data_IF_842535412842
#
_entry.id   IF_842535412842
#
_cell.length_a   1.000
_cell.length_b   1.000
_cell.length_c   1.000
_cell.angle_alpha   90.00
_cell.angle_beta   90.00
_cell.angle_gamma   90.00
#
_symmetry.space_group_name_H-M   'P 1'
#
loop_
_entity.id
_entity.type
_entity.pdbx_description
1 polymer ?
#
# COMPACT_ATOMS: atom_id res chain seq x y z
N UNK A 1 -5.98 9.46 -8.05
CA UNK A 1 -4.75 9.52 -7.52
C UNK A 1 -5.04 8.19 -6.60
N UNK A 2 -3.58 7.97 -6.15
CA UNK A 2 -3.16 6.71 -5.18
C UNK A 2 -2.32 6.32 -4.54
N UNK A 3 -3.02 6.80 -2.93
CA UNK A 3 -1.77 7.01 -1.81
C UNK A 3 -1.02 6.25 -1.16
N UNK A 4 -0.19 6.04 -1.36
CA UNK A 4 0.77 5.01 -0.22
C UNK A 4 -0.18 4.57 1.10
N UNK A 5 -0.92 5.44 1.81
CA UNK A 5 -1.63 5.42 2.97
C UNK A 5 -2.39 5.42 3.00
N UNK A 6 -3.86 5.26 3.80
CA UNK A 6 -5.21 5.08 3.30
C UNK A 6 -6.23 6.33 3.44
N UNK A 7 -6.48 6.83 2.22
CA UNK A 7 -7.36 7.84 2.43
C UNK A 7 -8.35 7.98 3.70
N UNK A 8 -9.12 6.55 3.31
CA UNK A 8 -10.14 6.38 4.66
C UNK A 8 -11.03 4.92 5.02
N UNK A 9 -10.89 4.94 6.14
CA UNK A 9 -11.22 3.32 6.45
C UNK A 9 -12.72 3.26 7.26
N UNK A 10 -13.20 2.57 7.19
CA UNK A 10 -14.56 2.06 7.84
C UNK A 10 -14.40 1.00 8.27
N UNK A 11 -14.95 0.30 9.56
CA UNK A 11 -15.02 -0.85 10.32
C UNK A 11 -16.55 -1.34 10.81
N UNK A 12 -16.07 -2.50 10.11
CA UNK A 12 -17.89 -3.22 10.82
C UNK A 12 -17.42 -4.08 12.13
N UNK A 13 -18.60 -4.26 13.34
CA UNK A 13 -18.01 -5.32 13.91
C UNK A 13 -19.59 -6.14 14.55
N UNK A 14 -19.64 -6.84 15.06
CA UNK A 14 -20.15 -8.08 15.55
C UNK A 14 -20.24 -9.13 16.58
N UNK A 15 -20.91 -9.51 17.48
CA UNK A 15 -20.65 -10.78 18.10
C UNK A 15 -20.99 -12.34 17.07
N UNK A 16 -20.51 -13.14 17.57
CA UNK A 16 -20.41 -14.33 17.03
C UNK A 16 -21.34 -15.62 17.72
N UNK A 17 -22.23 -16.05 17.20
CA UNK A 17 -22.61 -17.00 18.43
C UNK A 17 -21.71 -18.81 18.00
N UNK A 18 -20.91 -18.73 18.74
CA UNK A 18 -20.30 -20.34 18.77
C UNK A 18 -20.19 -20.88 17.22
N UNK A 19 -19.09 -19.78 16.44
CA UNK A 19 -18.78 -20.08 15.27
C UNK A 19 -17.28 -21.04 15.37
N UNK A 20 -16.77 -21.34 14.12
CA UNK A 20 -15.03 -21.43 13.86
C UNK A 20 -14.77 -20.18 13.91
N UNK A 21 -13.61 -19.53 14.30
CA UNK A 21 -13.15 -17.79 13.96
C UNK A 21 -12.60 -17.84 12.62
N UNK A 22 -11.71 -19.26 11.97
CA UNK A 22 -11.53 -19.01 10.52
C UNK A 22 -12.72 -18.80 9.65
N UNK A 23 -14.21 -19.72 10.20
CA UNK A 23 -15.35 -19.58 9.03
C UNK A 23 -16.05 -18.13 9.53
N UNK A 24 -15.96 -17.53 10.31
CA UNK A 24 -16.83 -15.97 10.95
C UNK A 24 -15.48 -14.99 9.99
N UNK A 25 -14.62 -15.25 10.01
CA UNK A 25 -13.37 -14.26 9.20
C UNK A 25 -13.60 -14.57 7.91
N UNK A 26 -13.42 -15.16 7.15
CA UNK A 26 -13.56 -15.72 5.75
C UNK A 26 -15.16 -15.68 5.21
N UNK A 27 -16.40 -15.53 6.22
CA UNK A 27 -17.15 -15.22 5.70
C UNK A 27 -18.01 -13.66 5.82
N UNK A 28 -17.44 -12.98 6.76
CA UNK A 28 -16.94 -11.63 6.43
C UNK A 28 -16.67 -11.03 5.38
N UNK A 29 -15.24 -11.30 5.07
CA UNK A 29 -14.63 -10.98 4.12
C UNK A 29 -14.96 -11.33 3.15
N UNK A 30 -14.99 -12.62 2.53
CA UNK A 30 -15.59 -12.94 1.09
C UNK A 30 -17.18 -12.59 0.61
N UNK A 31 -18.21 -12.12 2.30
CA UNK A 31 -19.48 -11.51 1.66
C UNK A 31 -19.01 -9.76 1.60
N UNK A 32 -18.34 -9.40 2.15
CA UNK A 32 -17.89 -8.16 1.41
C UNK A 32 -17.12 -8.20 0.88
N UNK A 33 -16.52 -8.61 0.26
CA UNK A 33 -15.58 -9.03 -1.54
C UNK A 33 -17.10 -8.82 -2.61
N UNK A 34 -17.73 -9.76 -2.46
CA UNK A 34 -18.89 -10.04 -3.28
C UNK A 34 -19.60 -8.66 -3.16
N UNK A 35 -19.88 -7.94 -2.52
CA UNK A 35 -20.21 -6.76 -2.24
C UNK A 35 -19.70 -5.54 -3.44
N UNK A 36 -18.53 -5.18 -2.80
CA UNK A 36 -16.94 -4.30 -3.75
C UNK A 36 -17.18 -5.07 -5.38
N UNK A 37 -17.40 -6.65 -5.42
CA UNK A 37 -17.49 -6.95 -7.09
C UNK A 37 -18.91 -6.37 -7.70
N UNK A 38 -20.44 -6.54 -7.41
CA UNK A 38 -21.63 -6.07 -7.19
C UNK A 38 -21.04 -4.81 -8.21
N UNK A 39 -20.96 -3.54 -7.42
CA UNK A 39 -20.41 -2.46 -7.43
C UNK A 39 -19.04 -2.27 -8.53
N UNK A 40 -18.64 -2.95 -9.16
CA UNK A 40 -17.06 -2.76 -9.43
C UNK A 40 -15.75 -2.30 -8.78
N UNK A 41 -16.08 -2.47 -7.92
CA UNK A 41 -14.90 -1.68 -7.22
C UNK A 41 -14.08 -3.05 -6.33
N UNK A 42 -14.43 -4.30 -6.36
CA UNK A 42 -13.13 -5.40 -6.60
C UNK A 42 -13.54 -6.00 -8.05
N UNK A 43 -12.69 -6.13 -8.87
CA UNK A 43 -12.61 -7.06 -10.40
C UNK A 43 -11.93 -8.37 -10.21
N UNK A 44 -11.89 -9.33 -11.01
CA UNK A 44 -10.92 -10.09 -11.11
C UNK A 44 -11.17 -11.40 -9.89
N UNK A 45 -10.12 -12.43 -9.83
CA UNK A 45 -10.11 -13.80 -9.00
C UNK A 45 -8.97 -12.65 -7.80
N UNK A 46 -9.59 -12.52 -6.59
CA UNK A 46 -8.49 -11.94 -5.60
C UNK A 46 -7.82 -13.46 -5.00
N UNK A 47 -6.39 -12.70 -4.55
CA UNK A 47 -6.37 -13.82 -3.40
C UNK A 47 -6.04 -13.02 -2.07
N UNK A 48 -6.46 -14.63 -1.47
CA UNK A 48 -6.86 -14.22 0.26
C UNK A 48 -5.45 -14.13 1.18
N UNK A 49 -4.82 -13.38 1.64
CA UNK A 49 -3.93 -13.69 2.99
C UNK A 49 -4.67 -14.14 4.43
N UNK A 50 -4.56 -15.26 4.48
CA UNK A 50 -4.92 -15.38 5.82
C UNK A 50 -3.30 -15.44 6.78
N UNK A 51 -4.23 -15.28 8.21
CA UNK A 51 -3.02 -15.14 9.29
C UNK A 51 -3.82 -16.19 10.39
N UNK A 52 -3.58 -17.59 10.99
CA UNK A 52 -4.07 -18.05 12.59
C UNK A 52 -2.91 -17.88 13.53
N UNK A 53 -3.32 -17.05 14.52
CA UNK A 53 -2.34 -17.32 15.58
C UNK A 53 -2.84 -17.31 16.63
N UNK A 54 -2.02 -17.81 17.47
CA UNK A 54 -1.58 -18.93 18.69
C UNK A 54 -2.62 -18.16 20.07
N UNK A 55 -3.29 -18.86 21.15
CA UNK A 55 -3.84 -18.09 21.98
C UNK A 55 -2.87 -17.62 22.99
N UNK A 56 -2.38 -16.78 23.29
CA UNK A 56 -1.62 -16.12 24.51
C UNK A 56 -0.09 -15.97 23.56
N UNK A 57 0.07 -16.11 22.96
CA UNK A 57 1.19 -15.81 21.65
C UNK A 57 1.15 -14.91 20.32
N UNK A 58 0.74 -13.90 20.17
CA UNK A 58 0.21 -13.16 19.17
C UNK A 58 1.62 -13.35 17.74
N UNK A 59 2.68 -13.67 18.24
CA UNK A 59 3.93 -13.78 16.91
C UNK A 59 4.33 -15.17 16.76
N UNK A 60 3.39 -16.22 17.67
CA UNK A 60 2.93 -17.84 16.86
C UNK A 60 2.25 -17.68 16.07
N UNK A 61 2.40 -18.06 14.79
CA UNK A 61 1.61 -18.40 13.61
C UNK A 61 1.16 -19.74 13.66
N UNK A 62 0.03 -20.28 13.93
CA UNK A 62 -0.40 -21.54 13.49
C UNK A 62 -0.45 -22.13 11.96
N UNK A 63 -0.80 -21.30 11.42
CA UNK A 63 -1.00 -20.67 10.10
C UNK A 63 -0.62 -19.74 9.24
N UNK A 64 -0.02 -19.36 7.73
CA UNK A 64 -0.08 -18.42 7.60
C UNK A 64 -0.03 -18.75 5.58
N UNK A 65 -0.86 -18.02 4.75
CA UNK A 65 -0.67 -18.38 3.46
C UNK A 65 -1.36 -17.71 2.64
N UNK A 66 -0.86 -17.37 1.44
CA UNK A 66 -1.86 -17.08 0.26
C UNK A 66 -2.51 -17.69 -0.43
N UNK A 67 -3.79 -17.48 -0.24
CA UNK A 67 -4.91 -18.21 -1.07
C UNK A 67 -5.64 -17.69 -2.68
N UNK A 68 -5.11 -18.20 -3.54
CA UNK A 68 -5.74 -17.41 -4.54
C UNK A 68 -7.01 -18.10 -5.00
N UNK A 69 -8.26 -17.24 -4.87
CA UNK A 69 -9.39 -17.72 -5.42
C UNK A 69 -9.71 -17.91 -6.54
N UNK A 70 -10.13 -19.70 -7.10
CA UNK A 70 -10.54 -19.87 -8.54
C UNK A 70 -11.98 -19.22 -8.55
N UNK A 71 -12.74 -19.50 -9.96
CA UNK A 71 -13.83 -19.48 -10.48
C UNK A 71 -14.50 -20.76 -9.49
N UNK A 72 -15.19 -19.96 -8.27
CA UNK A 72 -15.96 -20.75 -7.44
C UNK A 72 -17.66 -20.76 -7.62
N UNK A 73 -18.81 -21.27 -7.60
CA UNK A 73 -20.27 -21.23 -8.04
C UNK A 73 -20.42 -20.51 -6.88
N UNK A 74 -19.98 -20.49 -5.49
CA UNK A 74 -21.04 -19.63 -4.83
C UNK A 74 -20.17 -19.38 -3.17
N UNK A 75 -20.02 -18.39 -2.92
CA UNK A 75 -19.30 -17.83 -1.45
C UNK A 75 -19.29 -18.48 0.10
N UNK A 76 -20.51 -19.24 -0.05
CA UNK A 76 -20.52 -20.53 1.09
C UNK A 76 -20.05 -21.67 0.89
N UNK A 77 -20.03 -22.19 -0.16
CA UNK A 77 -18.96 -23.23 -0.81
C UNK A 77 -17.80 -22.85 -0.62
N UNK A 78 -17.28 -22.05 -1.22
CA UNK A 78 -15.71 -21.04 -1.08
C UNK A 78 -15.20 -21.05 0.42
N UNK A 79 -16.02 -20.77 1.24
CA UNK A 79 -15.81 -20.31 2.56
C UNK A 79 -15.75 -21.86 3.17
N UNK A 80 -16.48 -22.60 3.15
CA UNK A 80 -16.29 -24.06 3.74
C UNK A 80 -14.81 -24.86 3.17
N UNK A 81 -14.76 -24.61 2.12
CA UNK A 81 -13.40 -25.30 1.27
C UNK A 81 -12.47 -24.75 1.75
N UNK A 82 -12.14 -23.22 2.33
CA UNK A 82 -11.03 -22.64 2.60
C UNK A 82 -11.05 -22.70 3.98
N UNK A 83 -11.84 -22.69 4.67
CA UNK A 83 -11.91 -23.42 6.10
C UNK A 83 -11.31 -25.06 6.89
N UNK A 84 -11.70 -25.30 5.53
CA UNK A 84 -11.82 -26.76 5.75
C UNK A 84 -9.78 -27.05 5.27
N UNK A 85 -9.15 -26.65 4.79
CA UNK A 85 -8.23 -26.04 3.86
C UNK A 85 -7.21 -25.65 5.49
N UNK A 86 -7.42 -24.50 5.52
CA UNK A 86 -7.06 -23.91 6.67
C UNK A 86 -6.60 -24.88 8.31
N UNK A 87 -7.81 -25.13 8.59
CA UNK A 87 -7.72 -26.42 9.41
C UNK A 87 -7.37 -27.55 9.32
N UNK A 88 -7.13 -28.08 8.48
CA UNK A 88 -6.22 -29.42 8.12
C UNK A 88 -4.96 -28.65 8.32
N UNK A 89 -4.59 -28.10 7.62
CA UNK A 89 -2.97 -27.34 7.50
C UNK A 89 -2.40 -26.94 8.66
N UNK A 90 -3.62 -26.24 9.92
CA UNK A 90 -3.20 -25.81 11.08
C UNK A 90 -2.04 -26.30 11.56
N UNK A 91 -0.90 -25.88 12.39
CA UNK A 91 -0.18 -26.40 12.95
C UNK A 91 -0.56 -26.57 14.78
N UNK A 92 -0.07 -27.96 15.38
CA UNK A 92 -1.06 -27.80 17.20
C UNK A 92 -1.15 -26.56 17.58
N UNK A 93 -2.11 -25.84 18.30
CA UNK A 93 -1.80 -25.16 19.28
C UNK A 93 -3.87 -24.78 19.68
N UNK A 94 -3.91 -23.69 20.20
CA UNK A 94 -4.98 -23.07 20.59
C UNK A 94 -5.55 -21.83 19.99
N UNK A 95 -6.66 -21.96 18.90
CA UNK A 95 -6.69 -20.51 17.70
C UNK A 95 -7.01 -19.50 18.62
N UNK A 96 -6.00 -18.19 19.12
CA UNK A 96 -6.56 -16.78 19.62
C UNK A 96 -6.97 -15.97 18.90
N UNK A 97 -6.59 -15.94 17.33
CA UNK A 97 -7.15 -14.82 16.57
C UNK A 97 -7.23 -15.25 14.69
N UNK A 98 -7.90 -14.80 14.29
CA UNK A 98 -7.76 -15.13 13.11
C UNK A 98 -7.87 -13.90 12.36
N UNK A 99 -6.93 -13.52 11.11
CA UNK A 99 -7.60 -12.73 10.35
C UNK A 99 -6.68 -12.77 8.47
N UNK A 100 -7.50 -12.12 8.31
CA UNK A 100 -7.43 -12.70 5.99
C UNK A 100 -7.69 -10.91 6.08
N UNK A 101 -7.10 -10.71 4.67
CA UNK A 101 -6.87 -9.75 3.71
C UNK A 101 -7.33 -10.00 2.67
N UNK A 102 -7.52 -8.61 1.42
CA UNK A 102 -7.50 -8.72 0.36
C UNK A 102 -7.37 -7.54 -0.47
N UNK A 103 -6.36 -7.31 -1.01
CA UNK A 103 -5.91 -6.18 -1.92
C UNK A 103 -6.99 -6.48 -2.79
N UNK A 104 -7.88 -5.66 -3.40
CA UNK A 104 -8.81 -5.40 -4.29
C UNK A 104 -8.22 -4.31 -5.11
N UNK A 105 -8.42 -5.10 -6.47
CA UNK A 105 -8.22 -4.55 -7.94
C UNK A 105 -9.16 -3.85 -8.23
N UNK A 106 -9.32 -2.45 -8.42
CA UNK A 106 -11.02 -1.92 -9.15
C UNK A 106 -11.12 -1.21 -10.22
N UNK A 107 -11.96 -0.68 -10.46
CA UNK A 107 -12.07 0.38 -11.49
C UNK A 107 -12.78 1.79 -10.96
N UNK A 108 -12.05 2.93 -11.29
CA UNK A 108 -12.38 4.17 -11.43
C UNK A 108 -12.55 4.58 -12.60
N UNK A 109 -13.86 5.60 -12.74
CA UNK A 109 -14.47 5.84 -13.72
C UNK A 109 -13.84 7.36 -13.95
N UNK A 110 -13.56 7.41 -15.07
CA UNK A 110 -12.64 9.41 -15.49
C UNK A 110 -14.14 9.47 -16.82
N UNK A 111 -15.06 10.44 -16.40
CA UNK A 111 -15.93 10.59 -17.71
C UNK A 111 -14.71 11.56 -18.72
N UNK A 112 -14.65 12.60 -18.06
CA UNK A 112 -13.24 13.77 -18.80
C UNK A 112 -12.31 12.80 -19.84
N UNK A 113 -11.94 11.45 -19.71
CA UNK A 113 -10.69 10.91 -20.53
C UNK A 113 -11.51 9.32 -21.49
N UNK A 114 -12.87 9.12 -21.08
CA UNK A 114 -13.63 8.81 -22.16
C UNK A 114 -13.13 6.75 -22.12
N UNK A 115 -12.66 7.21 -20.52
CA UNK A 115 -12.08 5.61 -19.90
C UNK A 115 -12.61 4.92 -18.43
N UNK A 116 -12.07 3.86 -18.50
CA UNK A 116 -12.10 3.22 -17.35
C UNK A 116 -10.69 2.59 -16.72
N UNK A 117 -10.35 3.25 -15.93
CA UNK A 117 -8.94 2.98 -15.28
C UNK A 117 -8.93 2.27 -14.14
N UNK A 118 -7.79 0.99 -14.45
CA UNK A 118 -7.99 0.02 -13.61
C UNK A 118 -6.44 0.36 -12.10
N UNK A 119 -7.08 0.46 -11.34
CA UNK A 119 -6.12 0.55 -9.90
C UNK A 119 -6.13 -0.83 -9.34
N UNK A 120 -4.83 -1.30 -9.60
CA UNK A 120 -4.68 -2.55 -8.27
C UNK A 120 -4.72 -2.90 -6.86
N UNK A 121 -4.72 -1.46 -6.49
CA UNK A 121 -4.73 -1.18 -4.85
C UNK A 121 -5.99 -0.29 -4.86
N UNK A 122 -7.08 -0.19 -5.19
CA UNK A 122 -8.39 0.57 -5.18
C UNK A 122 -8.68 0.91 -3.80
N UNK A 123 -9.01 -0.65 -3.06
CA UNK A 123 -9.43 -1.21 -1.93
C UNK A 123 -8.20 -2.00 -1.34
N UNK A 124 -8.48 -2.07 -0.13
CA UNK A 124 -7.49 -3.32 0.74
C UNK A 124 -8.97 -3.72 2.24
N UNK A 125 -9.53 -5.04 2.20
CA UNK A 125 -10.63 -5.18 2.41
C UNK A 125 -9.98 -6.32 3.56
N UNK A 126 -10.31 -6.09 4.93
CA UNK A 126 -9.73 -7.35 6.06
C UNK A 126 -10.89 -7.30 6.57
N UNK A 127 -10.80 -8.59 7.18
CA UNK A 127 -11.24 -9.23 7.96
C UNK A 127 -10.40 -9.77 9.19
N UNK A 128 -11.33 -9.69 11.02
CA UNK A 128 -10.60 -10.26 12.00
C UNK A 128 -11.54 -11.06 12.89
N UNK A 129 -11.16 -12.34 13.23
CA UNK A 129 -12.20 -12.86 14.30
C UNK A 129 -11.19 -13.47 15.39
N UNK A 130 -11.81 -13.46 16.26
CA UNK A 130 -11.42 -13.26 18.11
C UNK A 130 -12.25 -13.14 18.91
N UNK A 131 -12.45 -14.16 20.01
CA UNK A 131 -13.16 -13.56 21.76
C UNK A 131 -14.78 -13.17 21.10
N UNK A 132 -15.06 -14.27 20.45
CA UNK A 132 -16.43 -14.75 19.89
C UNK A 132 -16.44 -13.20 19.09
N UNK A 133 -16.35 -12.38 18.61
CA UNK A 133 -16.07 -11.07 17.86
C UNK A 133 -15.79 -11.08 16.74
N UNK A 134 -16.64 -11.01 15.66
CA UNK A 134 -15.86 -10.35 14.21
C UNK A 134 -15.85 -9.45 13.70
N UNK A 135 -15.12 -8.96 13.12
CA UNK A 135 -14.50 -7.36 12.25
C UNK A 135 -14.15 -7.56 11.17
N UNK A 136 -14.92 -6.68 10.10
CA UNK A 136 -14.53 -6.17 9.02
C UNK A 136 -14.10 -4.78 8.30
N UNK A 137 -12.88 -4.52 7.87
CA UNK A 137 -12.84 -2.70 7.24
C UNK A 137 -12.18 -2.90 5.83
N UNK A 138 -12.60 -2.15 5.73
CA UNK A 138 -12.48 -1.39 4.29
C UNK A 138 -11.93 -0.20 4.25
N UNK A 139 -10.34 -0.11 3.47
CA UNK A 139 -9.48 0.38 3.33
C UNK A 139 -9.45 1.09 1.70
N UNK A 140 -9.36 2.82 1.70
CA UNK A 140 -9.20 2.68 0.67
C UNK A 140 -8.20 3.67 0.27
N UNK A 141 -7.21 3.68 -0.91
CA UNK A 141 -6.12 4.33 -1.37
C UNK A 141 -6.51 5.91 -2.33
N UNK A 142 -7.98 5.80 -3.42
CA UNK A 142 -8.04 6.87 -4.05
C UNK A 142 -9.12 7.99 -3.81
N UNK A 143 -8.61 9.11 -4.25
CA UNK A 143 -8.92 10.34 -4.31
C UNK A 143 -10.48 10.42 -5.16
N UNK A 144 -10.97 9.49 -5.71
CA UNK A 144 -11.99 9.53 -6.84
C UNK A 144 -13.48 9.45 -6.23
N UNK A 145 -13.57 9.62 -4.50
CA UNK A 145 -14.07 9.60 -4.19
C UNK A 145 -14.61 10.81 -3.50
N UNK A 146 -14.18 11.61 -4.23
CA UNK A 146 -14.48 13.26 -3.23
C UNK A 146 -14.42 14.18 -4.18
N UNK A 147 -14.91 15.42 -4.24
CA UNK A 147 -14.75 16.29 -5.14
C UNK A 147 -14.25 17.24 -5.47
N UNK A 148 -12.80 17.23 -4.41
CA UNK A 148 -11.26 17.48 -5.04
C UNK A 148 -10.64 16.31 -4.76
N UNK A 149 -9.19 16.08 -5.56
CA UNK A 149 -8.43 15.59 -5.50
C UNK A 149 -7.63 15.65 -4.21
N UNK A 150 -6.39 14.87 -4.50
CA UNK A 150 -5.25 15.10 -2.61
C UNK A 150 -4.28 16.69 -3.18
N UNK A 151 -4.25 16.79 -4.51
CA UNK A 151 -3.66 18.01 -4.33
C UNK A 151 -4.79 19.39 -4.65
N UNK A 152 -5.91 19.05 -3.94
CA UNK A 152 -7.22 20.28 -3.96
C UNK A 152 -7.19 20.69 -5.34
N UNK A 153 -7.33 20.22 -6.45
CA UNK A 153 -7.72 20.10 -7.90
C UNK A 153 -9.13 19.95 -7.65
N UNK A 154 -10.03 20.79 -8.38
CA UNK A 154 -11.42 19.86 -8.70
C UNK A 154 -11.76 18.78 -9.41
N UNK A 155 -12.55 17.68 -9.39
CA UNK A 155 -12.31 16.53 -9.86
C UNK A 155 -13.98 16.38 -10.41
N UNK A 156 -15.18 17.17 -10.41
CA UNK A 156 -16.62 16.78 -10.06
C UNK A 156 -17.15 15.68 -11.28
N UNK A 157 -16.65 15.66 -12.29
CA UNK A 157 -16.87 14.33 -13.18
C UNK A 157 -16.23 12.62 -12.75
N UNK A 158 -15.27 12.79 -12.09
CA UNK A 158 -14.67 11.59 -11.77
C UNK A 158 -15.23 11.31 -10.18
N UNK A 159 -15.67 12.27 -9.66
CA UNK A 159 -16.51 12.16 -8.23
C UNK A 159 -17.91 11.89 -8.58
N UNK A 160 -18.82 12.77 -9.69
CA UNK A 160 -20.12 12.01 -10.00
C UNK A 160 -20.22 10.76 -10.48
N UNK A 161 -19.29 10.20 -10.99
CA UNK A 161 -19.17 9.18 -11.90
C UNK A 161 -19.23 7.45 -10.53
N UNK A 162 -18.48 8.61 -9.24
CA UNK A 162 -17.87 7.18 -8.23
C UNK A 162 -18.10 6.93 -6.90
N UNK A 163 -18.91 8.41 -6.66
CA UNK A 163 -19.32 8.82 -5.53
C UNK A 163 -20.14 7.40 -4.91
N UNK A 164 -21.77 7.78 -6.12
CA UNK A 164 -22.73 7.13 -5.81
C UNK A 164 -22.55 5.31 -5.78
N UNK A 165 -21.36 5.05 -6.31
CA UNK A 165 -20.97 3.38 -6.24
C UNK A 165 -20.45 3.19 -4.93
N UNK A 166 -19.75 3.83 -4.42
CA UNK A 166 -18.74 3.56 -3.03
C UNK A 166 -19.91 3.78 -2.21
N UNK A 167 -21.11 4.84 -1.90
CA UNK A 167 -22.26 5.07 -1.33
C UNK A 167 -23.43 3.81 -1.20
N UNK A 168 -23.28 3.41 -2.14
CA UNK A 168 -24.59 2.29 -2.19
C UNK A 168 -23.47 0.96 -1.73
N UNK A 169 -22.18 0.88 -1.93
CA UNK A 169 -21.17 -0.60 -1.55
C UNK A 169 -21.16 -0.30 -0.08
N UNK A 170 -20.98 1.03 0.52
CA UNK A 170 -20.87 1.18 2.21
C UNK A 170 -22.49 0.61 3.03
N UNK A 171 -23.36 1.29 2.66
CA UNK A 171 -24.99 0.36 2.99
C UNK A 171 -24.77 -1.04 2.62
N UNK A 172 -24.70 -1.42 1.24
CA UNK A 172 -24.81 -2.89 0.85
C UNK A 172 -23.67 -3.58 1.88
N UNK A 173 -22.51 -3.20 2.07
CA UNK A 173 -21.25 -3.69 3.05
C UNK A 173 -22.32 -4.01 4.56
N UNK A 174 -22.76 -2.51 5.11
CA UNK A 174 -23.65 -2.86 6.50
C UNK A 174 -24.64 -3.84 6.41
N UNK A 175 -25.65 -4.17 5.42
CA UNK A 175 -26.51 -5.16 5.20
C UNK A 175 -25.87 -6.47 5.00
N UNK A 176 -24.86 -6.88 4.57
CA UNK A 176 -24.32 -8.04 4.60
C UNK A 176 -23.04 -8.01 5.67
N UNK A 177 -22.68 -7.46 6.26
CA UNK A 177 -21.97 -7.98 7.50
C UNK A 177 -22.97 -7.81 8.85
N UNK A 178 -24.16 -7.42 8.23
CA UNK A 178 -25.55 -7.34 9.55
C UNK A 178 -25.06 -7.05 10.96
N UNK A 179 -23.89 -5.00 10.23
CA UNK A 179 -23.34 -4.45 11.43
C UNK A 179 -23.43 -2.99 11.01
N UNK A 180 -23.92 -2.34 11.53
CA UNK A 180 -23.75 -0.98 11.67
C UNK A 180 -22.27 -0.53 10.97
N UNK A 181 -22.34 0.73 10.06
CA UNK A 181 -21.17 1.24 9.82
C UNK A 181 -20.21 2.10 10.67
N UNK A 182 -19.22 1.71 11.24
CA UNK A 182 -18.39 2.86 11.54
C UNK A 182 -17.12 3.74 10.91
N UNK A 183 -17.13 4.48 10.60
CA UNK A 183 -16.38 5.58 10.14
C UNK A 183 -14.67 5.74 11.11
N UNK A 184 -14.01 5.24 10.97
CA UNK A 184 -12.86 5.55 11.90
C UNK A 184 -12.20 6.64 11.75
N UNK A 185 -11.12 7.59 12.78
CA UNK A 185 -10.71 8.45 12.85
C UNK A 185 -10.38 9.52 11.15
N UNK A 186 -10.58 10.33 11.36
CA UNK A 186 -9.46 11.22 9.97
C UNK A 186 -8.15 11.07 9.83
N UNK A 187 -7.97 10.56 8.59
CA UNK A 187 -6.85 10.38 7.80
C UNK A 187 -5.72 11.58 7.81
N UNK A 188 -4.69 11.64 7.34
CA UNK A 188 -4.01 12.92 6.81
C UNK A 188 -4.68 13.41 5.56
N UNK A 189 -5.69 12.43 4.46
CA UNK A 189 -6.29 12.90 3.05
C UNK A 189 -7.29 13.05 2.94
N UNK A 190 -8.21 12.65 4.12
CA UNK A 190 -9.90 12.37 4.06
C UNK A 190 -10.21 11.95 5.60
N UNK A 191 -12.04 13.00 5.81
CA UNK A 191 -12.87 12.31 6.70
C UNK A 191 -13.25 11.15 6.30
N UNK A 192 -13.28 9.93 6.26
CA UNK A 192 -14.50 9.11 6.43
C UNK A 192 -15.87 9.34 7.00
N UNK A 193 -17.32 9.16 6.19
CA UNK A 193 -18.54 9.56 6.46
C UNK A 193 -19.35 8.23 6.11
N UNK A 194 -20.30 8.04 6.89
CA UNK A 194 -21.74 6.96 6.18
C UNK A 194 -21.49 6.68 4.98
N UNK A 195 -21.42 7.56 4.22
CA UNK A 195 -20.90 7.25 2.87
C UNK A 195 -20.43 7.52 1.73
N UNK A 196 -19.20 7.74 2.28
CA UNK A 196 -17.76 8.44 1.37
C UNK A 196 -17.17 8.42 2.15
N UNK A 197 -16.24 9.91 1.63
CA UNK A 197 -14.78 10.81 2.14
C UNK A 197 -15.12 12.20 2.06
N UNK A 198 -14.91 13.32 2.76
CA UNK A 198 -14.97 14.23 2.71
C UNK A 198 -13.60 14.90 2.97
N UNK A 199 -13.11 15.75 1.57
CA UNK A 199 -11.90 16.86 1.95
C UNK A 199 -11.57 17.21 3.13
N UNK A 200 -10.30 17.80 3.04
CA UNK A 200 -9.61 18.93 4.02
C UNK A 200 -10.01 20.21 3.41
N UNK A 201 -10.84 21.28 4.09
CA UNK A 201 -10.52 22.64 3.60
C UNK A 201 -9.80 23.69 4.45
N UNK A 202 -8.79 25.01 4.06
CA UNK A 202 -8.37 25.35 4.92
C UNK A 202 -9.25 26.65 5.23
N UNK A 203 -8.74 27.17 6.25
CA UNK A 203 -10.05 28.22 6.97
C UNK A 203 -10.47 29.15 6.09
N UNK A 204 -9.76 29.73 4.85
CA UNK A 204 -10.44 30.32 3.51
C UNK A 204 -11.46 29.74 3.13
N UNK A 205 -11.87 28.55 3.05
CA UNK A 205 -12.58 27.83 2.24
C UNK A 205 -12.26 27.00 0.88
N UNK A 206 -11.14 27.56 1.11
CA UNK A 206 -10.37 26.55 -0.44
C UNK A 206 -10.05 25.16 0.32
N UNK A 207 -9.27 24.04 -1.01
CA UNK A 207 -9.40 23.02 -0.76
C UNK A 207 -8.27 22.92 -0.44
N UNK A 208 -7.08 21.95 0.41
CA UNK A 208 -6.59 21.38 1.51
C UNK A 208 -5.58 20.75 0.07
N UNK A 209 -3.99 20.77 -0.04
CA UNK A 209 -3.49 20.09 -0.63
C UNK A 209 -2.73 19.02 0.55
N UNK A 210 -3.33 18.30 0.48
CA UNK A 210 -2.71 17.34 1.82
C UNK A 210 -2.10 16.47 1.01
N UNK A 211 -1.86 16.41 -0.36
CA UNK A 211 -0.80 15.16 -1.30
C UNK A 211 0.05 16.07 -0.98
N UNK A 212 0.73 17.09 -1.12
CA UNK A 212 2.18 17.71 -0.91
C UNK A 212 2.38 17.58 0.58
N UNK A 213 1.76 17.77 1.50
CA UNK A 213 1.64 17.93 2.73
C UNK A 213 1.86 16.89 3.51
N UNK A 214 1.65 15.70 2.91
CA UNK A 214 1.91 14.55 4.05
C UNK A 214 2.18 13.28 3.24
N UNK A 215 1.46 13.65 2.11
CA UNK A 215 2.01 11.87 1.03
C UNK A 215 3.47 12.45 0.58
N UNK A 216 3.48 12.83 -0.44
CA UNK A 216 4.93 13.63 -0.64
C UNK A 216 6.55 13.17 0.22
N UNK A 217 6.08 13.92 1.50
CA UNK A 217 7.10 13.87 3.19
C UNK A 217 7.03 12.54 3.15
N UNK A 218 5.52 11.85 3.53
CA UNK A 218 5.77 10.34 4.47
C UNK A 218 6.60 9.45 2.88
N UNK A 219 6.02 9.38 1.99
CA UNK A 219 6.74 8.63 1.01
C UNK A 219 8.32 8.77 0.46
N UNK A 220 8.71 10.05 0.76
CA UNK A 220 10.09 10.68 0.90
C UNK A 220 10.68 9.86 2.42
N UNK A 221 10.05 9.56 3.46
CA UNK A 221 10.34 9.00 4.75
C UNK A 221 11.03 7.81 4.04
N UNK A 222 10.72 7.13 3.70
CA UNK A 222 10.87 5.54 2.96
C UNK A 222 12.49 5.51 2.69
N UNK A 223 12.82 6.46 1.55
CA UNK A 223 14.04 6.39 1.54
C UNK A 223 15.26 7.18 2.34
N UNK A 224 14.52 7.99 3.39
CA UNK A 224 15.54 8.49 4.68
C UNK A 224 15.61 7.97 5.74
N UNK A 225 14.43 6.44 6.26
CA UNK A 225 14.77 5.97 7.19
C UNK A 225 14.94 4.65 6.91
N UNK A 226 15.65 3.61 7.29
CA UNK A 226 15.61 2.50 7.73
C UNK A 226 14.05 1.70 8.69
N UNK A 227 13.89 0.40 8.77
CA UNK A 227 12.96 -0.02 9.33
C UNK A 227 13.57 0.27 10.71
N UNK A 228 12.98 0.86 11.87
CA UNK A 228 13.51 1.19 13.41
C UNK A 228 13.42 0.61 14.39
N UNK A 229 13.26 -0.86 14.23
CA UNK A 229 13.43 -2.17 14.77
C UNK A 229 13.98 -3.50 14.32
N UNK A 230 15.42 -3.25 15.01
CA UNK A 230 16.46 -4.26 15.20
C UNK A 230 17.16 -4.08 13.21
N UNK A 231 18.09 -3.12 12.70
CA UNK A 231 18.16 -2.73 11.51
C UNK A 231 18.98 -4.20 10.82
N UNK A 232 18.29 -4.73 9.91
CA UNK A 232 19.42 -5.44 8.97
C UNK A 232 19.14 -5.02 7.36
N UNK A 233 20.63 -3.65 7.13
CA UNK A 233 20.53 -2.94 5.98
C UNK A 233 21.88 -1.85 6.10
N UNK A 234 21.80 -1.58 5.26
CA UNK A 234 22.31 0.09 5.23
C UNK A 234 21.97 0.87 5.96
N UNK A 235 22.43 1.80 6.68
CA UNK A 235 22.00 2.89 7.35
C UNK A 235 21.29 4.05 5.83
N UNK A 236 20.25 4.44 6.40
CA UNK A 236 19.59 5.49 5.49
C UNK A 236 19.54 7.46 5.46
N UNK A 237 19.80 7.61 6.80
CA UNK A 237 20.39 8.76 7.39
C UNK A 237 21.49 9.19 8.39
N UNK A 238 22.42 9.57 8.01
CA UNK A 238 23.93 10.02 8.23
C UNK A 238 24.20 10.90 7.80
N UNK A 239 24.68 12.11 8.41
CA UNK A 239 25.75 13.07 7.65
C UNK A 239 26.64 13.34 7.26
N UNK A 240 27.28 13.36 6.17
CA UNK A 240 28.64 13.06 5.73
C UNK A 240 28.27 13.08 4.05
N UNK A 241 29.76 13.31 3.34
CA UNK A 241 30.29 13.00 2.42
C UNK A 241 29.66 11.63 1.47
N UNK A 242 28.75 11.34 0.25
CA UNK A 242 28.15 9.87 -0.18
C UNK A 242 29.21 10.42 -1.48
N UNK A 243 28.71 9.21 -1.88
CA UNK A 243 29.42 9.01 -3.42
C UNK A 243 28.14 9.08 -3.91
N UNK A 244 27.77 9.40 -5.10
CA UNK A 244 26.42 9.05 -5.87
C UNK A 244 26.44 8.95 -7.23
N UNK A 245 25.74 8.27 -8.17
CA UNK A 245 25.16 7.78 -9.31
C UNK A 245 23.85 8.35 -9.77
N UNK A 246 23.51 8.90 -11.04
CA UNK A 246 22.41 9.01 -11.61
C UNK A 246 21.59 7.78 -12.12
N UNK A 247 20.68 7.77 -11.72
CA UNK A 247 19.73 6.69 -12.32
C UNK A 247 18.78 6.92 -13.76
N UNK A 248 18.93 6.72 -14.68
CA UNK A 248 17.82 7.74 -15.93
C UNK A 248 17.12 6.27 -16.56
N UNK A 249 16.20 7.09 -16.85
CA UNK A 249 14.77 6.14 -17.40
C UNK A 249 15.02 5.72 -18.63
N UNK A 250 15.02 5.24 -19.36
CA UNK A 250 15.11 4.15 -20.78
C UNK A 250 14.49 5.35 -21.84
N UNK A 251 13.61 6.01 -21.29
CA UNK A 251 13.12 7.20 -22.32
C UNK A 251 13.56 8.28 -22.43
N UNK A 252 14.64 8.48 -21.27
CA UNK A 252 15.33 10.26 -21.11
C UNK A 252 14.95 10.64 -19.45
N UNK A 253 15.68 10.87 -19.12
CA UNK A 253 15.42 11.80 -17.88
C UNK A 253 15.79 10.93 -16.44
N UNK A 254 16.07 11.65 -15.29
CA UNK A 254 16.88 11.28 -14.52
C UNK A 254 15.99 11.13 -13.30
N UNK A 255 15.47 9.61 -13.03
CA UNK A 255 14.64 9.19 -12.12
C UNK A 255 14.97 9.18 -10.40
N UNK A 256 16.60 9.99 -9.91
CA UNK A 256 17.47 9.59 -8.82
C UNK A 256 18.27 9.56 -8.76
N UNK A 257 19.11 9.46 -7.25
CA UNK A 257 20.77 9.03 -7.31
C UNK A 257 20.44 8.06 -6.57
N UNK A 258 21.28 6.76 -7.37
CA UNK A 258 21.56 5.96 -5.95
C UNK A 258 22.87 6.30 -5.54
N UNK A 259 23.40 6.03 -3.75
CA UNK A 259 24.19 6.87 -3.38
C UNK A 259 25.07 6.19 -2.31
N UNK A 260 25.98 6.13 -2.03
CA UNK A 260 26.69 5.02 -0.40
C UNK A 260 27.87 5.65 0.31
N UNK A 261 28.09 5.68 1.18
CA UNK A 261 29.14 6.23 2.18
C UNK A 261 29.56 5.03 3.02
N UNK A 262 30.84 4.46 3.06
CA UNK A 262 31.98 3.41 3.70
C UNK A 262 31.77 3.83 5.22
N UNK A 263 32.21 5.22 5.61
CA UNK A 263 32.03 5.81 6.22
C UNK A 263 31.00 5.54 7.43
N UNK A 264 29.85 5.62 7.09
CA UNK A 264 28.86 5.84 7.75
C UNK A 264 27.74 4.49 7.93
N UNK A 265 28.48 3.13 7.00
CA UNK A 265 27.90 2.01 6.71
C UNK A 265 26.38 2.48 6.12
N UNK A 266 26.33 3.46 5.17
CA UNK A 266 25.05 3.98 4.59
C UNK A 266 24.69 4.13 3.38
N UNK A 267 24.14 3.21 2.42
CA UNK A 267 23.54 3.22 1.34
C UNK A 267 22.11 3.68 1.18
N UNK A 268 21.55 4.95 0.28
CA UNK A 268 20.38 4.69 -0.22
C UNK A 268 20.19 5.24 -1.35
N UNK A 269 18.69 5.58 -1.65
CA UNK A 269 18.18 6.11 -3.01
C UNK A 269 17.73 7.57 -2.85
N UNK A 270 17.93 8.42 -3.58
CA UNK A 270 17.32 9.66 -3.62
C UNK A 270 16.16 10.01 -4.74
N UNK A 271 14.82 9.77 -4.92
CA UNK A 271 13.98 9.56 -5.97
C UNK A 271 14.22 11.68 -6.04
N UNK A 272 14.34 12.11 -7.33
CA UNK A 272 14.22 13.35 -8.21
C UNK A 272 12.77 13.27 -8.14
N UNK A 273 12.18 14.58 -7.85
CA UNK A 273 11.22 14.89 -7.13
C UNK A 273 10.23 15.21 -8.67
N UNK A 274 11.06 16.09 -10.09
CA UNK A 274 10.23 16.02 -11.03
C UNK A 274 9.67 14.50 -11.63
N UNK A 275 10.58 13.68 -11.24
CA UNK A 275 10.03 12.56 -11.88
C UNK A 275 9.07 12.03 -11.38
N UNK A 276 8.42 12.31 -9.98
CA UNK A 276 7.52 12.06 -9.40
C UNK A 276 7.27 10.47 -8.85
N UNK A 277 6.19 9.91 -9.84
CA UNK A 277 6.13 8.62 -9.31
C UNK A 277 6.74 7.57 -9.82
N UNK A 278 7.80 7.41 -10.69
CA UNK A 278 8.63 6.95 -12.08
C UNK A 278 9.56 6.82 -11.09
N UNK A 279 10.24 7.99 -10.25
CA UNK A 279 11.45 7.71 -9.49
C UNK A 279 11.27 7.46 -8.35
N UNK A 280 10.00 7.31 -7.60
CA UNK A 280 9.34 6.43 -7.00
C UNK A 280 9.69 4.73 -6.51
N UNK A 281 9.30 4.60 -7.78
CA UNK A 281 9.02 3.02 -8.45
C UNK A 281 10.53 2.32 -8.16
N UNK A 282 10.83 3.18 -9.04
CA UNK A 282 12.65 3.20 -9.49
C UNK A 282 13.48 3.06 -7.45
N UNK A 283 13.64 3.89 -6.87
CA UNK A 283 14.10 3.49 -6.08
C UNK A 283 13.38 2.81 -5.06
N UNK A 284 11.84 2.00 -4.97
CA UNK A 284 12.05 0.97 -4.04
C UNK A 284 12.84 -0.81 -4.92
N UNK A 285 12.87 -0.42 -6.19
CA UNK A 285 13.99 -1.73 -6.64
C UNK A 285 15.14 -1.42 -6.65
N UNK A 286 15.53 -0.44 -6.32
CA UNK A 286 16.92 -0.25 -6.11
C UNK A 286 17.22 -0.02 -4.34
N UNK A 287 16.32 0.01 -3.63
CA UNK A 287 16.86 -0.59 -2.52
C UNK A 287 16.51 -1.53 -1.90
N UNK A 288 15.99 -2.17 -2.52
CA UNK A 288 15.71 -4.31 -2.48
C UNK A 288 16.93 -4.52 -3.15
N UNK A 289 18.02 -4.12 -4.42
CA UNK A 289 19.32 -4.16 -4.87
C UNK A 289 20.12 -3.82 -3.69
N UNK A 290 19.62 -2.63 -3.11
CA UNK A 290 20.90 -2.39 -2.17
C UNK A 290 20.91 -3.05 -0.62
N UNK A 291 19.33 -3.57 -0.57
CA UNK A 291 19.21 -4.66 0.73
C UNK A 291 19.94 -6.15 0.81
N UNK A 292 19.76 -6.82 -1.09
CA UNK A 292 19.99 -7.60 -1.17
C UNK A 292 22.38 -7.43 -1.06
N UNK A 293 22.51 -6.89 -1.78
CA UNK A 293 24.14 -6.00 -1.38
C UNK A 293 24.32 -6.47 0.20
N UNK A 294 23.53 -6.38 0.49
CA UNK A 294 23.90 -6.04 2.42
C UNK A 294 23.86 -7.10 2.68
N UNK A 295 23.10 -8.33 2.32
CA UNK A 295 22.54 -9.51 2.46
C UNK A 295 23.89 -10.56 2.55
N UNK A 296 24.57 -10.02 1.06
CA UNK A 296 25.54 -10.62 0.36
C UNK A 296 27.33 -9.99 0.92
N UNK A 297 26.98 -9.26 1.91
CA UNK A 297 28.21 -8.97 3.19
C UNK A 297 28.98 -7.39 2.15
N UNK A 298 28.34 -7.23 1.32
CA UNK A 298 29.01 -6.00 0.84
C UNK A 298 29.48 -4.86 1.27
N UNK A 299 30.14 -3.48 1.48
CA UNK A 299 30.55 -2.49 1.66
C UNK A 299 29.75 -1.20 0.75
N UNK A 300 28.65 -0.69 1.16
CA UNK A 300 27.87 0.75 0.53
C UNK A 300 28.84 0.74 -0.99
N UNK A 301 30.09 1.06 -1.12
CA UNK A 301 30.45 1.89 -2.33
C UNK A 301 30.82 -0.02 -3.41
N UNK A 302 30.72 -1.23 -2.53
CA UNK A 302 31.22 -2.19 -3.20
C UNK A 302 29.52 -2.35 -3.71
N UNK A 303 28.58 -2.20 -2.71
CA UNK A 303 27.09 -2.33 -3.42
C UNK A 303 26.63 -1.30 -4.65
N UNK A 304 27.13 -0.34 -4.40
CA UNK A 304 27.18 1.31 -5.91
C UNK A 304 27.37 0.47 -6.68
N UNK A 305 28.79 -0.32 -7.02
CA UNK A 305 29.58 -0.65 -7.97
C UNK A 305 28.69 -1.80 -8.50
N UNK A 306 28.11 -2.54 -7.58
CA UNK A 306 27.33 -3.68 -7.64
C UNK A 306 26.56 -3.71 -8.76
N UNK A 307 25.78 -2.69 -8.55
CA UNK A 307 24.25 -2.10 -8.85
C UNK A 307 24.70 -1.29 -10.55
N UNK A 308 25.99 -0.62 -10.91
CA UNK A 308 25.97 0.00 -11.50
C UNK A 308 26.20 -1.02 -12.86
N UNK A 309 26.26 -2.29 -12.62
CA UNK A 309 26.58 -3.55 -13.42
C UNK A 309 25.47 -4.22 -13.75
N UNK A 310 24.39 -3.74 -13.14
CA UNK A 310 22.68 -4.56 -13.19
C UNK A 310 22.51 -4.02 -14.32
N UNK A 311 21.40 -4.53 -15.56
CA UNK A 311 20.90 -3.98 -16.84
C UNK A 311 19.89 -3.40 -16.70
N UNK A 312 19.72 -3.02 -17.21
CA UNK A 312 17.89 -2.23 -17.62
C UNK A 312 17.10 -2.50 -17.00
N UNK A 313 15.90 -1.52 -16.33
CA UNK A 313 15.22 -2.35 -15.69
C UNK A 313 14.18 -1.46 -16.38
N UNK A 314 13.25 -2.18 -17.05
CA UNK A 314 11.93 -1.54 -17.30
C UNK A 314 11.06 -0.60 -16.47
N UNK A 315 11.33 -0.81 -15.11
CA UNK A 315 10.83 0.18 -13.87
C UNK A 315 11.79 0.85 -13.11
N UNK A 316 13.07 0.08 -12.76
CA UNK A 316 14.13 1.16 -12.21
C UNK A 316 15.33 1.81 -12.82
N UNK A 317 14.89 1.94 -14.47
CA UNK A 317 15.53 2.61 -15.58
C UNK A 317 17.04 1.78 -15.27
N UNK A 318 18.22 2.46 -15.11
CA UNK A 318 19.26 2.18 -15.33
C UNK A 318 20.56 2.79 -14.74
N UNK A 319 21.60 2.58 -14.37
CA UNK A 319 22.81 3.98 -14.08
C UNK A 319 23.68 3.61 -15.44
N UNK A 320 23.78 4.75 -16.21
CA UNK A 320 24.69 5.15 -17.20
C UNK A 320 25.75 4.18 -17.07
N UNK A 321 25.99 3.57 -18.13
CA UNK A 321 27.36 2.85 -18.47
C UNK A 321 29.02 3.86 -17.91
N UNK A 322 28.65 4.61 -18.57
CA UNK A 322 29.70 6.42 -18.43
C UNK A 322 29.57 6.79 -17.23
N UNK A 323 28.61 6.87 -16.52
CA UNK A 323 28.57 7.06 -15.07
C UNK A 323 29.10 6.78 -13.98
N UNK A 324 30.21 8.20 -13.95
CA UNK A 324 31.27 7.90 -12.22
C UNK A 324 30.80 7.90 -11.74
N UNK A 325 31.13 7.40 -10.03
CA UNK A 325 30.74 8.44 -8.46
C UNK A 325 30.93 9.47 -8.36
N UNK A 326 30.27 10.48 -8.03
CA UNK A 326 30.43 11.99 -7.76
C UNK A 326 30.43 12.28 -6.48
N UNK A 327 31.65 12.56 -5.68
CA UNK A 327 31.27 13.51 -4.35
C UNK A 327 30.21 14.39 -4.13
N UNK A 328 29.49 14.14 -3.07
CA UNK A 328 28.69 15.07 -2.28
C UNK A 328 27.95 15.13 -1.26
N UNK A 329 27.86 16.35 -0.31
CA UNK A 329 27.17 16.27 0.80
C UNK A 329 25.99 15.20 0.68
N UNK A 330 25.49 14.93 1.65
CA UNK A 330 23.74 13.89 1.35
C UNK A 330 22.51 15.48 1.47
N UNK A 331 23.38 16.36 1.85
CA UNK A 331 21.90 17.17 2.21
C UNK A 331 22.21 18.34 1.21
N UNK A 332 23.08 18.48 0.65
CA UNK A 332 23.06 19.13 -0.90
C UNK A 332 23.00 17.75 -2.04
N UNK A 333 22.94 16.76 -2.16
CA UNK A 333 22.30 15.77 -2.88
C UNK A 333 21.01 15.67 -2.76
N UNK A 334 20.12 16.15 -1.68
CA UNK A 334 19.03 15.93 -1.21
C UNK A 334 18.03 16.97 -1.88
N UNK A 335 18.86 17.98 -1.53
CA UNK A 335 18.49 19.46 -2.20
C UNK A 335 18.54 19.17 -4.25
N UNK A 336 19.84 18.59 -4.88
CA UNK A 336 19.41 18.33 -6.07
C UNK A 336 18.11 17.67 -6.39
N UNK A 337 18.27 16.76 -5.53
CA UNK A 337 16.84 15.74 -5.79
C UNK A 337 15.68 16.61 -5.92
N UNK A 338 16.04 17.56 -4.99
CA UNK A 338 14.47 18.58 -4.73
C UNK A 338 14.12 19.39 -6.23
N UNK A 339 14.99 19.80 -6.85
CA UNK A 339 15.27 21.08 -7.60
C UNK A 339 14.20 21.05 -8.75
N UNK A 340 13.22 21.06 -9.00
CA UNK A 340 12.79 20.62 -10.43
C UNK A 340 13.39 21.76 -11.24
N UNK A 341 14.21 21.21 -12.99
CA UNK A 341 14.08 21.97 -13.72
C UNK A 341 13.06 22.90 -14.18
#
# INVERSE_FOLDING_TARGET
MIASTPVARWTWGRDTENGSDVTECLQALLGAYAVLARHRLAVGAPTVHVSVHEAGGSDNRLFEGDLPLGEVPSAADTVRTLAARIEGELRPGEIGAVYADIVCHGVVRTPDADGETHEERLFVLGASAFLDYVTADLRTFSDAWMPYDLEGRPQAGVHAANYPRLAAALRDLSEVLDAEIDPDDPTYFGRPTETGVDNFFEPDGSPSDVWSRFEIPRRTEVFRHGPVFDSVGYKRSRAGQVRYVPVVADHGGVLGYLWASDADAAASFEPREAAGEEARKAGLVWLDRLHKSYEHGLTPTEALTACARTPADPVAGHIPPTAEPRPLLLDDLRELAGHGD
#
